data_IF_889839734293
#
_entry.id   IF_889839734293
#
_cell.length_a   1.000
_cell.length_b   1.000
_cell.length_c   1.000
_cell.angle_alpha   90.00
_cell.angle_beta   90.00
_cell.angle_gamma   90.00
#
_symmetry.space_group_name_H-M   'P 1'
#
loop_
_entity.id
_entity.type
_entity.pdbx_description
1 polymer ?
#
# COMPACT_ATOMS: atom_id res chain seq x y z
N UNK A 1 -7.04 -20.11 -2.82
CA UNK A 1 -8.23 -19.90 -1.78
C UNK A 1 -9.02 -19.69 -2.90
N UNK A 2 -10.68 -20.18 -2.73
CA UNK A 2 -11.65 -19.50 -3.06
C UNK A 2 -12.28 -18.55 -2.42
N UNK A 3 -12.88 -17.52 -4.13
CA UNK A 3 -13.06 -16.61 -4.20
C UNK A 3 -14.35 -16.11 -3.16
N UNK A 4 -14.61 -16.97 -2.54
CA UNK A 4 -15.55 -16.35 -1.02
C UNK A 4 -14.21 -16.14 0.08
N UNK A 5 -13.64 -17.08 0.34
CA UNK A 5 -12.75 -16.69 1.42
C UNK A 5 -11.87 -15.71 0.87
N UNK A 6 -11.23 -15.35 -0.51
CA UNK A 6 -10.59 -14.18 -0.79
C UNK A 6 -11.53 -13.03 -0.59
N UNK A 7 -12.55 -12.60 -0.61
CA UNK A 7 -13.75 -11.67 0.01
C UNK A 7 -13.52 -11.17 1.23
N UNK A 8 -13.69 -12.48 2.38
CA UNK A 8 -13.79 -12.31 3.66
C UNK A 8 -12.19 -12.07 4.19
N UNK A 9 -11.42 -12.49 3.35
CA UNK A 9 -9.88 -12.11 3.78
C UNK A 9 -9.91 -10.57 3.23
N UNK A 10 -10.26 -9.87 2.28
CA UNK A 10 -9.79 -8.67 2.09
C UNK A 10 -10.89 -8.09 2.97
N UNK A 11 -12.28 -8.39 3.39
CA UNK A 11 -12.81 -7.47 4.39
C UNK A 11 -11.97 -7.43 5.56
N UNK A 12 -11.80 -8.32 6.15
CA UNK A 12 -11.00 -8.66 7.56
C UNK A 12 -9.97 -8.26 7.65
N UNK A 13 -9.00 -7.77 6.43
CA UNK A 13 -7.56 -7.39 6.25
C UNK A 13 -8.12 -5.68 6.46
N UNK A 14 -8.92 -5.20 5.76
CA UNK A 14 -9.50 -4.01 5.86
C UNK A 14 -9.68 -3.30 7.03
N UNK A 15 -10.56 -4.05 7.42
CA UNK A 15 -11.40 -4.26 9.59
C UNK A 15 -10.39 -4.19 10.04
N UNK A 16 -8.55 -4.92 9.99
CA UNK A 16 -7.84 -4.83 10.72
C UNK A 16 -7.17 -3.87 10.25
N UNK A 17 -6.92 -3.32 9.25
CA UNK A 17 -5.92 -2.24 8.92
C UNK A 17 -6.99 -1.03 9.75
N UNK A 18 -8.16 -0.22 9.38
CA UNK A 18 -8.60 0.57 9.56
C UNK A 18 -8.59 0.55 11.44
N UNK A 19 -8.77 -0.38 12.40
CA UNK A 19 -8.38 -1.23 13.29
C UNK A 19 -7.01 -0.57 14.16
N UNK A 20 -6.02 -1.23 13.58
CA UNK A 20 -4.31 -0.75 14.03
C UNK A 20 -4.17 0.48 13.07
N UNK A 21 -4.81 0.87 12.57
CA UNK A 21 -4.43 2.33 12.06
C UNK A 21 -4.92 3.45 13.22
N UNK A 22 -6.46 2.90 13.85
CA UNK A 22 -7.22 3.94 14.79
C UNK A 22 -6.24 3.88 16.28
N UNK A 23 -5.68 2.74 16.73
CA UNK A 23 -5.16 2.38 17.82
C UNK A 23 -3.99 3.26 17.95
N UNK A 24 -3.30 3.17 16.91
CA UNK A 24 -2.43 4.02 16.50
C UNK A 24 -2.75 5.54 16.60
N UNK A 25 -3.91 6.15 15.86
CA UNK A 25 -4.23 7.69 16.04
C UNK A 25 -4.04 7.60 17.91
N UNK A 26 -4.93 6.48 18.42
CA UNK A 26 -5.12 7.24 19.79
C UNK A 26 -4.10 7.12 20.87
N UNK A 27 -3.21 6.58 20.30
CA UNK A 27 -1.61 6.75 20.79
C UNK A 27 -1.08 7.55 20.67
N UNK A 28 -0.56 8.05 19.30
CA UNK A 28 -0.23 9.43 19.03
C UNK A 28 -1.30 10.65 19.22
N UNK A 29 -1.87 10.85 19.75
CA UNK A 29 -2.69 11.50 19.70
C UNK A 29 -2.76 11.87 21.32
N UNK A 30 -2.48 10.94 22.13
CA UNK A 30 -2.00 11.18 23.79
C UNK A 30 -0.43 10.99 23.89
N UNK A 31 0.14 11.04 23.43
CA UNK A 31 1.77 11.14 23.01
C UNK A 31 2.71 11.43 21.93
N UNK A 32 2.51 12.93 21.73
CA UNK A 32 3.01 13.48 20.15
C UNK A 32 4.51 13.93 20.05
N UNK A 33 5.12 13.33 20.75
CA UNK A 33 6.75 12.99 20.63
C UNK A 33 7.62 12.26 19.59
N UNK A 34 8.45 13.25 18.58
CA UNK A 34 8.17 13.43 17.08
C UNK A 34 9.47 12.17 16.70
N UNK A 35 10.46 11.36 17.96
CA UNK A 35 11.02 10.44 17.52
C UNK A 35 10.50 8.89 17.69
N UNK A 36 10.43 9.26 19.16
CA UNK A 36 9.61 8.34 19.21
C UNK A 36 8.30 7.43 18.11
N UNK A 37 7.98 8.64 17.50
CA UNK A 37 7.03 8.19 16.39
C UNK A 37 6.99 7.51 15.36
N UNK A 38 8.52 7.44 14.45
CA UNK A 38 8.96 6.97 13.76
C UNK A 38 9.04 5.38 13.73
N UNK A 39 9.35 4.95 14.70
CA UNK A 39 9.99 3.71 15.41
C UNK A 39 8.47 2.96 15.84
N UNK A 40 8.15 3.69 16.48
CA UNK A 40 6.85 3.33 17.01
C UNK A 40 5.44 2.91 15.70
N UNK A 41 5.35 3.75 14.66
CA UNK A 41 4.94 3.57 13.31
C UNK A 41 5.07 2.56 12.69
N UNK A 42 6.93 2.23 12.58
CA UNK A 42 7.16 1.40 11.86
C UNK A 42 6.93 -0.69 12.26
N UNK A 43 6.76 -0.45 14.07
CA UNK A 43 6.09 -1.34 14.80
C UNK A 43 5.03 -1.82 14.71
N UNK A 44 4.14 -0.70 14.68
CA UNK A 44 2.81 -1.06 14.76
C UNK A 44 2.36 -1.35 13.54
N UNK A 45 2.99 -1.01 12.04
CA UNK A 45 2.88 -1.04 10.89
C UNK A 45 3.12 -2.52 10.50
N UNK A 46 4.00 -3.31 11.04
CA UNK A 46 5.28 -4.44 11.34
C UNK A 46 3.89 -5.45 11.69
N UNK A 47 3.16 -5.22 12.31
CA UNK A 47 2.22 -6.38 13.48
C UNK A 47 1.12 -6.26 12.60
N UNK A 48 0.62 -4.61 12.07
CA UNK A 48 0.01 -4.88 11.31
C UNK A 48 -0.20 -6.06 10.00
N UNK A 49 0.79 -5.81 9.15
CA UNK A 49 1.67 -6.33 8.25
C UNK A 49 1.70 -8.03 8.21
N UNK A 50 1.74 -8.19 9.73
CA UNK A 50 2.23 -9.53 9.93
C UNK A 50 0.69 -10.20 9.88
N UNK A 51 -0.28 -9.82 10.68
CA UNK A 51 -1.56 -9.79 10.66
C UNK A 51 -2.19 -9.79 9.28
N UNK A 52 -1.79 -9.05 8.68
CA UNK A 52 -2.73 -9.09 7.25
C UNK A 52 -1.82 -10.15 6.92
N UNK A 53 -0.90 -10.65 6.46
CA UNK A 53 0.01 -11.34 5.92
C UNK A 53 -0.25 -13.01 6.49
N UNK A 54 -1.26 -13.26 8.05
CA UNK A 54 -1.46 -14.07 8.39
C UNK A 54 -3.00 -14.65 7.99
N UNK A 55 -3.78 -13.45 8.03
CA UNK A 55 -5.02 -13.96 7.31
C UNK A 55 -5.01 -14.49 5.38
N UNK A 56 -3.74 -14.49 5.29
CA UNK A 56 -3.83 -14.47 4.12
C UNK A 56 -3.08 -16.39 3.78
N UNK A 57 -2.61 -16.59 4.91
CA UNK A 57 -1.76 -17.85 5.10
C UNK A 57 -0.50 -17.60 5.00
N UNK A 58 0.57 -16.38 5.17
CA UNK A 58 1.40 -16.23 4.95
C UNK A 58 2.48 -16.18 6.41
N UNK A 59 2.92 -16.59 6.38
CA UNK A 59 3.80 -16.70 8.07
C UNK A 59 5.69 -16.22 7.40
N UNK A 60 5.88 -15.15 8.40
CA UNK A 60 7.40 -14.70 8.37
C UNK A 60 8.43 -14.02 6.44
N UNK A 61 7.37 -13.47 6.24
CA UNK A 61 7.58 -12.54 4.93
C UNK A 61 8.76 -12.11 4.68
N UNK A 62 9.85 -12.61 3.83
CA UNK A 62 11.13 -12.16 4.08
C UNK A 62 11.10 -10.92 3.09
N UNK A 63 11.83 -9.78 3.68
CA UNK A 63 11.47 -8.76 3.30
C UNK A 63 10.45 -7.50 4.01
N UNK A 64 9.70 -7.93 4.41
CA UNK A 64 8.13 -7.11 5.32
C UNK A 64 8.63 -6.01 6.03
N UNK A 65 9.85 -6.56 6.83
CA UNK A 65 10.05 -5.46 7.97
C UNK A 65 10.39 -3.90 6.73
N UNK A 66 11.20 -4.55 5.86
CA UNK A 66 12.50 -3.45 4.95
C UNK A 66 11.48 -2.77 4.07
N UNK A 67 10.27 -3.20 3.53
CA UNK A 67 8.95 -3.07 2.72
C UNK A 67 8.52 -1.93 3.27
N UNK A 68 8.12 -2.35 4.63
CA UNK A 68 7.43 -1.07 5.28
C UNK A 68 7.80 -0.39 6.00
N UNK A 69 8.55 -0.40 5.85
CA UNK A 69 9.92 0.90 6.13
C UNK A 69 9.89 1.43 5.13
N UNK A 70 10.34 1.19 3.65
CA UNK A 70 10.21 1.92 2.55
C UNK A 70 8.81 2.46 2.12
N UNK A 71 7.11 1.85 2.53
CA UNK A 71 6.17 2.25 2.34
C UNK A 71 6.26 3.39 3.57
N UNK A 72 6.36 3.72 4.59
CA UNK A 72 6.31 4.65 5.91
C UNK A 72 7.64 5.79 5.25
N UNK A 73 8.74 5.48 4.63
CA UNK A 73 9.24 6.44 4.21
C UNK A 73 9.02 7.59 2.97
N UNK A 74 8.44 6.48 2.11
CA UNK A 74 7.70 7.51 1.28
C UNK A 74 6.51 7.64 1.45
N UNK A 75 5.58 7.50 2.20
CA UNK A 75 4.41 8.67 2.93
C UNK A 75 4.88 9.14 4.07
N UNK A 76 5.46 9.08 4.71
CA UNK A 76 6.36 10.33 5.27
C UNK A 76 6.97 11.49 4.69
N UNK A 77 7.79 11.22 3.98
CA UNK A 77 8.00 12.28 2.73
C UNK A 77 6.92 12.96 3.02
N UNK A 78 5.75 12.63 1.99
CA UNK A 78 4.63 13.62 1.82
C UNK A 78 3.94 14.24 2.92
N UNK A 79 4.01 13.55 3.87
CA UNK A 79 3.74 14.30 5.06
C UNK A 79 4.54 15.35 5.80
N UNK A 80 6.09 15.25 5.90
CA UNK A 80 7.03 16.17 6.41
C UNK A 80 6.62 17.49 5.00
N UNK A 81 6.31 17.40 3.83
CA UNK A 81 6.22 18.12 2.65
C UNK A 81 4.96 19.17 3.18
N UNK A 82 3.99 18.48 3.37
CA UNK A 82 2.98 19.51 3.81
C UNK A 82 3.37 19.76 5.37
N UNK A 83 3.53 19.45 6.39
CA UNK A 83 4.14 19.73 7.33
C UNK A 83 4.62 21.68 7.35
N UNK A 84 5.71 21.52 6.13
CA UNK A 84 6.52 22.54 5.84
C UNK A 84 5.88 23.68 5.60
N UNK A 85 4.84 23.36 4.95
CA UNK A 85 3.75 24.44 4.45
C UNK A 85 2.73 25.19 5.14
N UNK A 86 2.40 24.68 6.18
CA UNK A 86 1.67 25.00 7.52
C UNK A 86 2.01 24.83 8.63
N UNK A 87 2.64 26.61 8.79
CA UNK A 87 3.17 26.84 10.44
C UNK A 87 2.40 26.70 11.40
N UNK A 88 1.65 26.08 11.96
CA UNK A 88 0.38 26.37 13.09
C UNK A 88 0.47 25.02 13.82
N UNK A 89 1.33 25.61 15.34
CA UNK A 89 1.20 24.54 16.13
C UNK A 89 0.41 24.01 16.69
N UNK A 90 -0.91 24.35 16.66
CA UNK A 90 -1.65 23.33 17.10
C UNK A 90 -2.93 23.04 16.39
N UNK A 91 -2.50 22.97 15.18
CA UNK A 91 -3.50 22.53 14.14
C UNK A 91 -2.27 20.90 13.55
N UNK A 92 -1.35 21.45 14.18
CA UNK A 92 -0.19 20.07 13.67
C UNK A 92 -0.42 19.10 14.24
N UNK A 93 -0.98 18.90 15.54
CA UNK A 93 -1.22 17.33 16.51
C UNK A 93 -2.40 16.65 15.86
N UNK A 94 -3.23 17.35 15.38
CA UNK A 94 -4.39 16.78 14.61
C UNK A 94 -4.01 16.57 13.10
N UNK A 95 -3.60 17.38 12.67
CA UNK A 95 -2.84 16.79 10.67
C UNK A 95 -1.85 15.71 10.89
N UNK A 96 -1.16 15.95 11.92
CA UNK A 96 0.40 14.75 12.27
C UNK A 96 -0.44 13.64 12.26
N UNK A 97 -1.50 13.56 12.82
CA UNK A 97 -2.24 12.24 13.62
C UNK A 97 -3.10 11.59 12.00
N UNK A 98 -3.87 12.07 11.77
CA UNK A 98 -4.91 12.00 10.36
C UNK A 98 -3.61 11.96 9.28
N UNK A 99 -2.53 12.32 9.12
CA UNK A 99 -1.67 11.85 8.13
C UNK A 99 -1.03 10.33 8.24
N UNK A 100 -0.81 10.36 9.55
CA UNK A 100 -0.53 8.79 10.25
C UNK A 100 -1.05 7.84 9.69
N UNK A 101 -2.46 8.21 10.48
CA UNK A 101 -3.65 7.42 9.99
C UNK A 101 -3.82 6.82 8.55
N UNK A 102 -3.77 8.42 7.60
CA UNK A 102 -3.63 8.05 6.44
C UNK A 102 -2.70 7.17 5.73
N UNK A 103 -1.39 7.51 5.89
CA UNK A 103 -0.26 6.59 6.02
C UNK A 103 -0.68 4.73 6.19
N UNK A 104 -1.07 4.83 7.58
CA UNK A 104 -1.04 3.41 7.87
C UNK A 104 -2.36 2.32 7.18
N UNK A 105 -2.96 3.13 7.13
CA UNK A 105 -4.27 2.28 6.19
C UNK A 105 -3.95 2.36 4.71
N UNK A 106 -2.99 3.24 4.13
CA UNK A 106 -2.74 3.08 2.51
C UNK A 106 -1.83 1.64 2.73
N UNK A 107 -0.38 1.76 3.53
CA UNK A 107 0.19 0.67 3.95
C UNK A 107 -0.50 -0.62 3.44
N UNK A 108 -1.66 -0.57 4.71
CA UNK A 108 -1.74 -1.72 4.73
C UNK A 108 -2.75 -2.09 3.53
N UNK A 109 -3.53 -1.12 2.89
CA UNK A 109 -3.88 -1.61 1.61
C UNK A 109 -3.23 -2.13 0.41
N UNK A 110 -1.84 -1.34 0.57
CA UNK A 110 -0.95 -1.90 -0.26
C UNK A 110 -0.53 -3.49 0.05
N UNK A 111 -0.17 -3.94 0.76
CA UNK A 111 -0.26 -4.91 1.73
C UNK A 111 -1.00 -6.04 1.17
N UNK A 112 -2.55 -5.77 1.01
CA UNK A 112 -3.74 -6.27 1.15
C UNK A 112 -3.51 -6.74 -0.57
N UNK A 113 -3.32 -5.54 -1.64
CA UNK A 113 -2.82 -5.69 -2.90
C UNK A 113 -2.16 -6.96 -3.17
N UNK A 114 -0.45 -6.80 -2.70
CA UNK A 114 0.60 -7.76 -2.30
C UNK A 114 0.04 -9.00 -2.86
N UNK A 115 -0.80 -9.34 -1.42
CA UNK A 115 -1.04 -10.79 -1.22
C UNK A 115 -2.28 -11.08 -2.28
N UNK A 116 -2.72 -10.73 -2.41
CA UNK A 116 -4.09 -10.53 -3.57
C UNK A 116 -3.09 -11.23 -4.51
N UNK A 117 -2.49 -10.46 -5.20
CA UNK A 117 -1.53 -10.69 -6.35
C UNK A 117 -0.72 -11.64 -6.34
N UNK A 118 0.04 -11.81 -4.84
CA UNK A 118 0.27 -13.35 -4.83
C UNK A 118 0.01 -14.57 -4.68
N UNK A 119 -1.50 -14.69 -4.26
CA UNK A 119 -2.62 -15.60 -4.53
C UNK A 119 -2.85 -16.11 -5.70
N UNK A 120 -2.72 -14.64 -6.75
CA UNK A 120 -3.08 -15.37 -8.06
C UNK A 120 -1.83 -15.67 -8.65
N UNK A 121 -0.69 -15.41 -8.27
CA UNK A 121 0.88 -15.97 -8.61
C UNK A 121 1.18 -14.97 -9.73
N UNK A 122 0.84 -13.11 -9.50
CA UNK A 122 0.99 -12.32 -10.35
C UNK A 122 2.87 -11.61 -10.03
N UNK A 123 2.83 -11.75 -8.69
CA UNK A 123 3.99 -11.07 -8.53
C UNK A 123 4.97 -12.89 -7.37
N UNK A 124 6.31 -12.26 -7.58
CA UNK A 124 7.23 -13.68 -7.13
C UNK A 124 7.01 -13.31 -5.03
N UNK A 125 7.43 -14.70 -5.18
CA UNK A 125 7.72 -14.32 -3.84
C UNK A 125 8.59 -13.50 -2.56
N UNK A 126 9.55 -13.54 -3.32
CA UNK A 126 10.64 -12.20 -2.76
C UNK A 126 10.50 -10.62 -3.36
N UNK A 127 8.58 -10.68 -4.13
CA UNK A 127 8.54 -9.15 -4.57
C UNK A 127 8.90 -7.75 -3.31
N UNK A 128 8.65 -8.23 -2.29
CA UNK A 128 8.63 -7.19 -1.02
C UNK A 128 10.27 -6.93 -1.42
N UNK A 129 11.19 -7.93 -1.33
CA UNK A 129 12.86 -7.26 -1.17
C UNK A 129 13.42 -6.88 -2.67
N UNK A 130 12.17 -7.02 -3.65
CA UNK A 130 13.20 -6.98 -5.07
C UNK A 130 12.23 -5.35 -5.34
N UNK A 131 11.28 -4.86 -5.01
CA UNK A 131 10.00 -4.20 -5.59
C UNK A 131 10.80 -3.01 -6.02
N UNK A 132 10.58 -2.08 -6.96
CA UNK A 132 11.21 -1.40 -7.46
C UNK A 132 10.41 0.43 -6.38
N UNK A 133 11.63 1.55 -6.38
CA UNK A 133 11.16 2.45 -5.87
C UNK A 133 9.50 3.03 -6.87
N UNK A 134 9.22 3.09 -7.92
CA UNK A 134 8.49 3.27 -9.03
C UNK A 134 7.03 2.26 -8.38
N UNK A 135 7.44 1.24 -8.48
CA UNK A 135 6.24 -0.02 -7.93
C UNK A 135 5.85 0.76 -6.97
N UNK A 136 6.00 0.82 -5.75
CA UNK A 136 5.85 1.48 -4.29
C UNK A 136 5.46 2.71 -4.81
N UNK A 137 5.68 3.66 -5.45
CA UNK A 137 4.62 4.72 -5.69
C UNK A 137 3.08 4.44 -6.03
N UNK A 138 3.52 3.88 -7.17
CA UNK A 138 2.19 3.18 -8.12
C UNK A 138 1.45 2.27 -7.05
N UNK A 139 1.78 1.42 -6.45
CA UNK A 139 1.08 0.33 -5.12
C UNK A 139 0.42 1.94 -3.95
N UNK A 140 0.98 2.74 -4.05
CA UNK A 140 1.05 3.64 -3.10
C UNK A 140 -0.21 4.76 -3.70
N UNK A 141 -0.04 4.93 -4.87
CA UNK A 141 -1.29 5.59 -5.86
C UNK A 141 -2.78 4.58 -5.65
N UNK A 142 -2.59 3.85 -5.92
CA UNK A 142 -3.72 2.60 -6.15
C UNK A 142 -4.35 2.33 -4.70
N UNK A 143 -3.38 2.21 -3.73
CA UNK A 143 -4.31 2.29 -2.14
C UNK A 143 -4.87 3.66 -2.00
N UNK A 144 -4.91 4.62 -2.23
CA UNK A 144 -5.12 5.88 -2.13
C UNK A 144 -6.54 5.95 -3.19
N UNK A 145 -6.52 5.65 -4.42
CA UNK A 145 -7.83 5.17 -5.38
C UNK A 145 -8.69 4.25 -4.76
N UNK A 146 -8.03 2.94 -3.86
CA UNK A 146 -9.24 2.11 -3.02
C UNK A 146 -9.52 2.98 -1.80
N UNK A 147 -9.01 3.84 -1.24
CA UNK A 147 -9.40 4.28 -0.04
C UNK A 147 -10.47 5.22 -0.65
N UNK A 148 -10.48 6.18 -1.30
CA UNK A 148 -11.51 7.54 -2.39
C UNK A 148 -12.38 6.38 -3.00
N UNK A 149 -12.66 5.11 -3.24
CA UNK A 149 -13.96 4.68 -4.10
C UNK A 149 -14.43 3.80 -2.60
N UNK A 150 -13.71 3.48 -1.77
CA UNK A 150 -14.83 2.87 -0.61
C UNK A 150 -15.57 4.22 0.01
N UNK A 151 -14.72 5.39 0.44
CA UNK A 151 -15.14 6.68 0.81
C UNK A 151 -16.46 7.28 0.09
N UNK A 152 -16.72 6.66 -1.07
CA UNK A 152 -17.56 6.91 -2.46
C UNK A 152 -18.67 5.92 -2.16
N UNK A 153 -18.76 4.84 -1.20
CA UNK A 153 -19.22 4.10 -1.26
C UNK A 153 -19.28 2.75 -2.23
N UNK A 154 -18.35 2.64 -2.80
CA UNK A 154 -17.99 1.50 -3.20
C UNK A 154 -17.36 0.48 -2.46
N UNK A 155 -18.34 -1.08 -2.86
CA UNK A 155 -17.99 -2.28 -2.10
C UNK A 155 -16.17 -2.36 -1.93
N UNK A 156 -15.73 -2.63 -0.56
CA UNK A 156 -14.06 -3.28 -0.54
C UNK A 156 -13.54 -4.04 -1.45
N UNK A 157 -13.71 -5.43 -1.27
CA UNK A 157 -13.76 -6.18 -2.36
C UNK A 157 -13.50 -5.83 -3.82
N UNK A 158 -14.46 -5.00 -3.99
CA UNK A 158 -14.66 -4.32 -5.49
C UNK A 158 -13.63 -3.57 -5.52
N UNK A 159 -13.02 -2.92 -4.99
CA UNK A 159 -11.87 -1.38 -4.59
C UNK A 159 -10.95 -2.13 -4.69
N UNK A 160 -10.57 -3.01 -3.83
CA UNK A 160 -9.36 -4.45 -3.69
C UNK A 160 -9.01 -4.44 -5.21
N UNK A 161 -10.12 -5.18 -5.90
CA UNK A 161 -9.83 -6.17 -6.95
C UNK A 161 -9.53 -5.26 -7.78
N UNK A 162 -10.25 -4.32 -8.16
CA UNK A 162 -9.89 -3.68 -9.11
C UNK A 162 -8.40 -3.12 -9.21
N UNK A 163 -8.02 -2.54 -7.87
CA UNK A 163 -6.68 -2.37 -7.70
C UNK A 163 -5.59 -3.19 -8.20
N UNK A 164 -5.86 -4.35 -7.78
CA UNK A 164 -4.94 -5.36 -8.15
C UNK A 164 -4.47 -5.79 -9.28
N UNK A 165 -5.95 -5.83 -10.37
CA UNK A 165 -6.03 -5.80 -11.60
C UNK A 165 -5.19 -4.71 -12.33
N UNK A 166 -5.41 -3.32 -12.09
CA UNK A 166 -4.75 -2.07 -12.61
C UNK A 166 -3.21 -2.76 -12.40
N UNK A 167 -2.42 -3.03 -11.01
CA UNK A 167 -1.41 -3.05 -11.04
C UNK A 167 -0.70 -4.36 -11.45
N UNK A 168 -1.48 -5.41 -11.44
CA UNK A 168 -0.96 -6.69 -11.97
C UNK A 168 -1.18 -6.68 -13.93
N UNK A 169 -1.88 -5.47 -14.66
CA UNK A 169 -1.67 -4.92 -15.95
C UNK A 169 -0.57 -4.21 -15.99
N UNK A 170 -0.47 -3.37 -15.25
CA UNK A 170 1.22 -2.86 -15.13
C UNK A 170 2.25 -3.34 -15.27
N UNK A 171 2.34 -4.33 -14.64
CA UNK A 171 3.53 -5.41 -14.07
C UNK A 171 3.93 -6.36 -15.47
N UNK A 172 2.65 -6.36 -16.19
CA UNK A 172 2.17 -7.52 -17.61
C UNK A 172 2.67 -6.46 -18.22
N UNK A 173 2.34 -5.28 -18.72
CA UNK A 173 3.11 -4.39 -19.84
C UNK A 173 4.38 -3.89 -19.53
N UNK A 174 4.91 -3.77 -18.70
CA UNK A 174 6.27 -3.95 -17.94
C UNK A 174 7.03 -4.70 -18.49
N UNK A 175 7.00 -5.70 -18.45
CA UNK A 175 7.31 -7.39 -19.28
C UNK A 175 7.48 -7.24 -20.57
N UNK A 176 6.35 -6.20 -21.40
CA UNK A 176 6.73 -6.18 -22.34
C UNK A 176 7.23 -4.61 -23.14
N UNK A 177 8.27 -4.86 -22.88
CA UNK A 177 9.22 -3.71 -23.83
C UNK A 177 9.35 -4.82 -25.63
N UNK A 178 9.28 -3.83 -26.71
CA UNK A 178 9.40 -4.52 -27.92
C UNK A 178 8.92 -5.78 -28.51
N UNK A 179 8.09 -6.04 -29.45
CA UNK A 179 7.59 -6.12 -30.73
C UNK A 179 6.92 -5.72 -31.44
N UNK A 180 6.43 -4.96 -31.35
CA UNK A 180 5.46 -3.73 -32.37
C UNK A 180 6.28 -2.46 -32.93
N UNK A 181 7.32 -2.53 -32.98
CA UNK A 181 8.41 -1.03 -33.88
C UNK A 181 9.23 -1.60 -35.07
N UNK A 182 9.46 -2.96 -35.25
CA UNK A 182 9.98 -3.89 -36.09
C UNK A 182 8.49 -3.64 -37.90
N UNK A 183 7.28 -3.00 -37.33
CA UNK A 183 6.46 -3.38 -38.44
C UNK A 183 6.23 -2.03 -39.32
N UNK A 184 7.09 -1.03 -39.39
CA UNK A 184 7.04 0.43 -40.07
C UNK A 184 7.59 0.23 -40.78
N UNK A 185 8.96 -0.69 -41.32
CA UNK A 185 10.16 -0.24 -41.95
C UNK A 185 10.18 -1.00 -42.90
N UNK A 186 9.17 -1.08 -43.56
CA UNK A 186 9.03 -1.62 -45.21
C UNK A 186 8.43 -0.98 -45.95
N UNK A 187 8.82 0.07 -46.22
CA UNK A 187 8.59 0.57 -47.58
C UNK A 187 10.25 1.30 -47.81
N UNK A 188 10.61 1.25 -49.03
CA UNK A 188 10.56 1.74 -50.20
C UNK A 188 10.22 0.25 -51.61
N UNK A 189 9.00 1.32 -52.44
CA UNK A 189 8.83 0.76 -53.56
C UNK A 189 9.46 1.90 -54.47
N UNK A 190 10.76 1.71 -55.16
CA UNK A 190 10.89 2.33 -56.86
C UNK A 190 12.66 1.74 -56.85
#
# INVERSE_FOLDING_TARGET
MSPQEAKKAIDYAFDVAATGAGASFIVKFCNPLPISDAISQVVTMKVISDDIASIYGYKGLPGLTTFTGKLLGAGGGVKLASEFIMPLPLLGIGVSTIAAFGIQVSASIVFIIIFELRQKGSVPDDYMKTASPSDIVYLLRLSVEVIGDVLRGKDRVEAVSAAVEKFQNAVSNSILPESNLELLAEEPAN
#
